data_IF_972752692937
#
_entry.id   IF_972752692937
#
_cell.length_a   1.000
_cell.length_b   1.000
_cell.length_c   1.000
_cell.angle_alpha   90.00
_cell.angle_beta   90.00
_cell.angle_gamma   90.00
#
_symmetry.space_group_name_H-M   'P 1'
#
loop_
_entity.id
_entity.type
_entity.pdbx_description
1 polymer ?
#
# COMPACT_ATOMS: atom_id res chain seq x y z
N UNK A 1 -27.73 6.72 -3.31
CA UNK A 1 -27.02 6.55 -4.91
C UNK A 1 -25.25 6.28 -4.91
N UNK A 2 -24.88 5.26 -4.89
CA UNK A 2 -23.40 5.49 -5.04
C UNK A 2 -22.68 5.65 -6.53
N UNK A 3 -22.23 6.74 -6.56
CA UNK A 3 -21.45 7.68 -8.14
C UNK A 3 -20.64 6.09 -8.20
N UNK A 4 -20.76 5.59 -9.52
CA UNK A 4 -20.01 4.58 -9.89
C UNK A 4 -19.18 4.33 -11.18
N UNK A 5 -18.69 5.63 -10.84
CA UNK A 5 -17.59 6.24 -11.35
C UNK A 5 -15.85 6.65 -10.64
N UNK A 6 -15.88 5.80 -9.84
CA UNK A 6 -14.29 5.67 -9.34
C UNK A 6 -13.58 6.36 -10.65
N UNK A 7 -12.53 7.04 -10.56
CA UNK A 7 -11.48 7.58 -11.67
C UNK A 7 -10.62 6.22 -11.93
N UNK A 8 -10.63 5.92 -12.97
CA UNK A 8 -9.32 4.81 -13.02
C UNK A 8 -8.35 4.68 -12.49
N UNK A 9 -7.82 5.86 -12.40
CA UNK A 9 -6.05 5.88 -11.54
C UNK A 9 -6.51 6.36 -10.29
N UNK A 10 -7.43 5.94 -9.92
CA UNK A 10 -7.60 5.90 -8.15
C UNK A 10 -8.35 4.63 -8.01
N UNK A 11 -8.77 3.76 -9.15
CA UNK A 11 -8.73 2.38 -8.50
C UNK A 11 -7.26 1.95 -8.84
N UNK A 12 -6.84 2.30 -9.83
CA UNK A 12 -5.20 1.82 -9.90
C UNK A 12 -4.20 1.82 -8.89
N UNK A 13 -4.52 2.97 -8.12
CA UNK A 13 -4.13 3.70 -7.30
C UNK A 13 -3.90 2.51 -6.03
N UNK A 14 -5.38 2.25 -5.76
CA UNK A 14 -5.83 1.17 -4.38
C UNK A 14 -4.99 -0.02 -5.13
N UNK A 15 -5.04 -0.77 -6.25
CA UNK A 15 -4.85 -2.08 -6.53
C UNK A 15 -3.59 -1.70 -6.12
N UNK A 16 -2.37 -1.08 -6.58
CA UNK A 16 -0.80 -0.66 -6.66
C UNK A 16 -0.80 -0.99 -5.06
N UNK A 17 -1.23 -0.31 -4.06
CA UNK A 17 -0.93 0.14 -2.82
C UNK A 17 -1.48 -1.29 -2.03
N UNK A 18 -2.61 -2.06 -2.54
CA UNK A 18 -2.97 -3.44 -2.05
C UNK A 18 -1.87 -4.52 -2.29
N UNK A 19 -1.09 -4.51 -3.61
CA UNK A 19 -0.11 -5.23 -3.72
C UNK A 19 1.21 -4.78 -3.19
N UNK A 20 1.84 -3.35 -3.09
CA UNK A 20 2.76 -3.35 -2.04
C UNK A 20 2.33 -3.50 -0.92
N UNK A 21 1.30 -3.27 0.10
CA UNK A 21 1.21 -3.66 1.53
C UNK A 21 0.97 -5.10 1.72
N UNK A 22 0.50 -6.02 0.47
CA UNK A 22 0.90 -7.35 0.52
C UNK A 22 2.22 -8.05 0.68
N UNK A 23 3.31 -7.50 -0.18
CA UNK A 23 4.63 -7.79 -0.51
C UNK A 23 4.90 -7.40 0.90
N UNK A 24 4.70 -6.17 1.43
CA UNK A 24 5.32 -5.65 2.45
C UNK A 24 5.00 -6.91 3.85
N UNK A 25 3.53 -7.40 4.10
CA UNK A 25 3.55 -8.37 5.10
C UNK A 25 3.89 -10.09 4.89
N UNK A 26 4.09 -10.13 3.63
CA UNK A 26 4.88 -10.79 3.19
C UNK A 26 6.27 -11.15 3.66
N UNK A 27 6.66 -10.36 3.51
CA UNK A 27 8.02 -9.91 3.92
C UNK A 27 8.30 -10.18 5.19
N UNK A 28 7.66 -9.00 6.55
CA UNK A 28 7.65 -9.53 7.24
C UNK A 28 7.35 -10.87 8.23
N UNK A 29 6.49 -11.36 7.61
CA UNK A 29 5.96 -13.03 8.02
C UNK A 29 7.16 -14.05 7.64
N UNK A 30 7.84 -13.58 6.59
CA UNK A 30 9.17 -14.54 6.24
C UNK A 30 10.19 -13.70 7.23
N UNK A 31 10.46 -12.60 7.61
CA UNK A 31 11.11 -12.75 8.69
C UNK A 31 11.26 -13.50 9.94
N UNK A 32 10.02 -14.31 10.40
CA UNK A 32 9.45 -14.42 11.54
C UNK A 32 9.04 -13.56 12.51
N UNK A 33 8.93 -12.62 12.15
CA UNK A 33 8.13 -11.42 13.29
C UNK A 33 7.36 -12.11 14.10
N UNK A 34 5.99 -12.86 13.51
CA UNK A 34 4.78 -13.30 13.51
C UNK A 34 4.45 -15.12 14.26
N UNK A 35 5.81 -15.37 14.33
CA UNK A 35 5.86 -17.07 14.03
C UNK A 35 6.27 -17.39 12.87
N UNK A 36 6.76 -18.40 12.65
CA UNK A 36 7.75 -19.09 11.14
C UNK A 36 6.17 -19.70 10.18
N UNK A 37 6.00 -19.35 9.12
CA UNK A 37 4.61 -19.98 8.17
C UNK A 37 5.10 -21.61 8.24
N UNK A 38 6.53 -21.74 7.89
CA UNK A 38 7.18 -22.73 7.62
C UNK A 38 7.33 -23.75 8.87
N UNK A 39 7.27 -23.06 9.88
CA UNK A 39 7.81 -24.21 11.03
C UNK A 39 6.97 -26.09 11.11
N UNK A 40 7.77 -26.58 11.72
CA UNK A 40 6.66 -27.84 11.62
C UNK A 40 6.06 -27.99 12.90
N UNK A 41 5.97 -27.13 14.39
CA UNK A 41 5.12 -26.43 15.23
C UNK A 41 3.37 -25.76 14.66
N UNK A 42 2.72 -26.81 15.07
CA UNK A 42 1.64 -26.22 14.39
C UNK A 42 1.10 -24.88 15.42
N UNK A 43 1.52 -24.37 16.32
CA UNK A 43 1.19 -23.24 16.87
C UNK A 43 1.94 -21.94 16.33
N UNK A 44 3.33 -22.09 15.83
CA UNK A 44 4.00 -21.31 15.13
C UNK A 44 3.20 -21.19 13.94
N UNK A 45 3.05 -21.66 13.15
CA UNK A 45 2.34 -21.71 12.00
C UNK A 45 0.81 -21.04 11.84
N UNK A 46 -0.07 -21.35 12.88
CA UNK A 46 -1.15 -20.67 13.10
C UNK A 46 -0.57 -19.42 13.55
N UNK A 47 0.13 -19.02 14.36
CA UNK A 47 0.19 -17.44 14.86
C UNK A 47 0.89 -16.57 13.43
N UNK A 48 1.62 -17.15 12.92
CA UNK A 48 2.20 -16.37 11.29
C UNK A 48 0.86 -16.36 10.31
N UNK A 49 0.26 -17.63 10.44
CA UNK A 49 -1.00 -17.56 9.52
C UNK A 49 -2.11 -16.26 9.78
N UNK A 50 -2.23 -16.09 11.03
CA UNK A 50 -3.67 -15.36 11.73
C UNK A 50 -3.22 -13.89 11.34
N UNK A 51 -1.32 -13.68 11.51
CA UNK A 51 -1.05 -12.03 11.34
C UNK A 51 -1.07 -11.97 10.11
N UNK A 52 -0.91 -12.82 8.96
CA UNK A 52 -0.35 -12.23 7.68
C UNK A 52 -2.68 -12.04 7.38
N UNK A 53 -3.32 -12.85 7.47
CA UNK A 53 -4.72 -12.85 7.32
C UNK A 53 -5.35 -11.45 8.08
N UNK A 54 -5.21 -11.73 9.24
CA UNK A 54 -5.71 -9.90 9.90
C UNK A 54 -4.89 -8.75 9.34
N UNK A 55 -3.42 -8.52 9.23
CA UNK A 55 -2.63 -7.62 8.32
C UNK A 55 -3.08 -7.22 6.85
N UNK A 56 -3.63 -8.13 6.46
CA UNK A 56 -3.54 -8.05 4.85
C UNK A 56 -5.00 -7.52 4.90
N UNK A 57 -6.53 -7.95 5.72
CA UNK A 57 -7.88 -7.38 5.77
C UNK A 57 -7.30 -6.13 6.13
N UNK A 58 -6.76 -5.38 6.96
CA UNK A 58 -6.58 -4.07 7.54
C UNK A 58 -6.05 -3.26 6.45
N UNK A 59 -5.01 -3.80 5.95
CA UNK A 59 -4.62 -2.82 4.81
C UNK A 59 -5.42 -2.43 3.56
N UNK A 60 -5.72 -3.35 3.09
CA UNK A 60 -7.32 -3.56 2.24
C UNK A 60 -8.34 -2.68 2.42
N UNK A 61 -8.95 -2.51 3.40
CA UNK A 61 -9.88 -2.20 4.43
C UNK A 61 -9.52 -0.37 4.58
N UNK A 62 -7.75 -0.25 5.35
CA UNK A 62 -7.33 1.36 5.08
C UNK A 62 -6.91 2.19 4.00
N UNK A 63 -6.77 1.11 3.02
CA UNK A 63 -6.63 1.63 1.29
C UNK A 63 -7.51 1.86 0.68
N UNK A 64 -8.86 1.08 0.39
CA UNK A 64 -10.15 1.43 0.22
C UNK A 64 -10.95 2.28 1.03
N UNK A 65 -10.36 2.81 2.26
CA UNK A 65 -11.51 4.35 2.74
C UNK A 65 -10.08 5.19 2.49
N UNK A 66 -8.65 5.56 2.33
CA UNK A 66 -8.47 6.33 1.99
C UNK A 66 -8.86 7.68 0.73
N UNK A 67 -8.85 8.56 0.94
CA UNK A 67 -9.29 9.54 0.53
C UNK A 67 -8.32 10.16 -0.93
N UNK A 68 -8.61 10.76 -1.37
CA UNK A 68 -7.37 11.48 -2.84
C UNK A 68 -6.05 12.17 -2.19
N UNK A 69 -6.24 12.72 -1.08
CA UNK A 69 -5.29 13.02 -0.46
C UNK A 69 -4.30 12.33 0.07
N UNK A 70 -4.47 11.12 0.84
CA UNK A 70 -4.12 10.03 1.25
C UNK A 70 -3.04 8.99 0.22
N UNK A 71 -4.08 8.64 -0.84
CA UNK A 71 -3.44 8.06 -1.53
C UNK A 71 -2.37 8.88 -2.74
N UNK A 72 -2.57 10.00 -2.84
CA UNK A 72 -1.52 10.98 -3.41
C UNK A 72 0.09 10.71 -2.02
N UNK A 73 -0.30 11.29 -1.33
CA UNK A 73 0.74 11.53 -0.46
C UNK A 73 1.21 9.40 0.17
N UNK A 74 0.58 8.49 -0.17
CA UNK A 74 1.11 7.43 0.37
C UNK A 74 2.03 6.83 -1.24
N UNK A 75 1.77 6.98 -2.18
CA UNK A 75 2.20 7.10 -3.45
C UNK A 75 3.24 7.86 -3.74
N UNK A 76 3.49 9.14 -2.80
CA UNK A 76 4.74 9.72 -2.60
C UNK A 76 5.97 9.15 -1.94
N UNK A 77 5.60 8.72 -0.62
CA UNK A 77 6.32 7.37 0.11
C UNK A 77 6.70 6.15 -0.42
N UNK A 78 5.85 5.98 -1.52
CA UNK A 78 6.43 4.80 -2.00
C UNK A 78 8.05 4.91 -2.87
N UNK A 79 7.57 5.83 -3.64
CA UNK A 79 8.27 5.87 -4.77
C UNK A 79 9.56 6.26 -4.30
N UNK A 80 9.52 7.46 -3.46
CA UNK A 80 10.83 7.75 -3.01
C UNK A 80 11.43 6.73 -2.12
N UNK A 81 10.77 5.86 -1.41
CA UNK A 81 11.27 4.84 -0.99
C UNK A 81 11.90 4.11 -1.76
N UNK A 82 11.42 3.59 -2.55
CA UNK A 82 11.55 3.50 -4.11
C UNK A 82 13.11 3.62 -3.99
N UNK A 83 13.46 5.02 -4.81
CA UNK A 83 14.24 5.47 -5.36
C UNK A 83 15.21 5.43 -4.37
N UNK A 84 15.09 5.65 -3.06
CA UNK A 84 16.62 6.17 -1.91
C UNK A 84 16.84 4.61 -1.81
N UNK A 85 16.18 3.37 -1.51
CA UNK A 85 16.89 1.83 -1.37
C UNK A 85 16.71 1.37 -2.73
N UNK A 86 17.04 2.00 -3.90
CA UNK A 86 17.68 1.62 -5.20
C UNK A 86 16.66 0.04 -5.67
N UNK A 87 15.56 0.41 -4.80
CA UNK A 87 14.04 -1.22 -5.03
C UNK A 87 13.49 0.13 -6.66
N UNK A 88 14.57 -0.37 -7.63
CA UNK A 88 14.19 -0.49 -9.15
C UNK A 88 12.81 -1.29 -9.22
N UNK A 89 11.93 -1.33 -9.43
CA UNK A 89 10.60 -2.29 -9.47
C UNK A 89 9.79 -1.70 -10.05
N UNK A 90 8.90 -2.47 -10.84
CA UNK A 90 7.41 -2.19 -11.60
C UNK A 90 6.83 -0.97 -10.98
N UNK A 91 6.84 -1.49 -9.38
CA UNK A 91 5.60 -0.71 -8.41
C UNK A 91 6.36 0.65 -8.32
N UNK A 92 7.41 0.66 -8.05
CA UNK A 92 7.78 2.01 -7.72
C UNK A 92 7.92 2.96 -9.21
N UNK A 93 7.96 2.64 -9.96
CA UNK A 93 7.58 3.75 -11.80
C UNK A 93 6.31 3.57 -11.33
N UNK A 94 5.77 2.61 -11.66
CA UNK A 94 4.17 2.79 -11.43
C UNK A 94 3.57 4.01 -10.75
N UNK A 95 4.28 3.84 -9.24
CA UNK A 95 3.59 4.59 -8.23
C UNK A 95 3.76 5.96 -8.57
N UNK A 96 5.02 6.41 -8.78
CA UNK A 96 5.81 7.58 -9.52
C UNK A 96 4.97 8.37 -10.57
N UNK A 97 4.29 7.24 -11.63
CA UNK A 97 3.46 7.35 -12.65
C UNK A 97 1.69 8.09 -12.13
N UNK A 98 1.77 7.56 -11.52
CA UNK A 98 0.20 7.85 -10.28
C UNK A 98 0.35 8.51 -10.02
N UNK A 99 1.45 8.95 -9.13
CA UNK A 99 1.29 9.99 -8.24
C UNK A 99 1.00 11.36 -9.01
N UNK A 100 2.28 11.02 -10.54
CA UNK A 100 2.50 12.34 -11.03
C UNK A 100 0.80 12.61 -12.02
N UNK A 101 -0.35 11.51 -12.05
CA UNK A 101 -1.50 11.79 -12.51
C UNK A 101 -2.68 12.23 -11.38
N UNK A 102 -2.20 12.04 -10.40
CA UNK A 102 -3.31 12.17 -9.05
C UNK A 102 -2.98 14.01 -8.27
N UNK A 103 -1.79 14.23 -8.66
CA UNK A 103 -1.48 15.98 -9.13
C UNK A 103 -2.23 16.80 -9.15
N UNK A 104 -2.73 16.20 -10.74
CA UNK A 104 -3.72 17.58 -11.20
C UNK A 104 -5.42 16.97 -10.86
N UNK A 105 -5.56 16.21 -10.17
CA UNK A 105 -6.90 16.14 -9.58
C UNK A 105 -6.82 16.87 -8.16
N UNK A 106 -5.82 16.89 -7.51
CA UNK A 106 -6.05 18.00 -6.20
C UNK A 106 -6.64 18.88 -6.04
N UNK A 107 -7.28 19.23 -5.09
CA UNK A 107 -7.56 20.69 -5.11
C UNK A 107 -7.24 22.06 -5.37
N UNK A 108 -6.85 22.97 -5.63
CA UNK A 108 -6.46 24.28 -5.76
C UNK A 108 -5.74 24.49 -4.25
N UNK A 109 -4.17 24.81 -4.04
CA UNK A 109 -3.89 25.23 -2.89
C UNK A 109 -3.52 23.66 -1.78
N UNK A 110 -3.52 22.86 -2.58
CA UNK A 110 -3.71 21.06 -1.68
C UNK A 110 -2.06 21.43 -1.13
N UNK A 111 -2.13 21.53 0.31
CA UNK A 111 -1.20 21.19 0.67
C UNK A 111 -0.57 19.71 1.95
N UNK A 112 0.32 18.78 1.32
CA UNK A 112 0.45 18.03 1.78
C UNK A 112 0.76 17.66 3.56
N UNK A 113 -0.38 16.48 3.93
CA UNK A 113 -0.33 16.89 5.52
C UNK A 113 0.93 17.06 5.93
N UNK A 114 2.07 16.15 5.56
CA UNK A 114 3.57 16.01 5.94
C UNK A 114 3.69 17.13 6.09
N UNK A 115 3.76 18.37 5.35
CA UNK A 115 4.10 19.89 5.18
C UNK A 115 3.43 20.92 5.85
N UNK A 116 2.40 20.44 6.65
CA UNK A 116 1.33 21.39 7.22
C UNK A 116 1.89 21.71 8.92
#
# INVERSE_FOLDING_TARGET
MMNLSEDYELMKTRLLLIRYYTAYVDTRIATGEFGDILSEDREERWKAGRARANLLVRHVDEVMGMELGWLYETLEGVWKDGERYGLSTYETEEAFELWKLLRDKLPEGYVPEYLK
#
